data_IF_087168395930
#
_entry.id   IF_087168395930
#
_cell.length_a   1.000
_cell.length_b   1.000
_cell.length_c   1.000
_cell.angle_alpha   90.00
_cell.angle_beta   90.00
_cell.angle_gamma   90.00
#
_symmetry.space_group_name_H-M   'P 1'
#
loop_
_entity.id
_entity.type
_entity.pdbx_description
1 polymer ?
#
# COMPACT_ATOMS: atom_id res chain seq x y z
N UNK A 1 48.68 23.20 21.10
CA UNK A 1 47.23 23.29 21.49
C UNK A 1 46.27 23.10 19.67
N UNK A 2 46.26 22.49 19.57
CA UNK A 2 44.50 21.73 19.46
C UNK A 2 43.62 23.08 18.88
N UNK A 3 43.50 22.81 17.58
CA UNK A 3 42.17 23.61 16.98
C UNK A 3 41.64 22.44 16.10
N UNK A 4 40.63 21.72 17.07
CA UNK A 4 39.72 20.65 16.35
C UNK A 4 39.32 21.69 15.55
N UNK A 5 38.96 21.60 14.28
CA UNK A 5 38.26 22.00 13.38
C UNK A 5 36.97 20.96 13.09
N UNK A 6 35.64 21.48 14.30
CA UNK A 6 34.62 20.52 13.84
C UNK A 6 34.15 19.88 12.41
N UNK A 7 34.22 18.78 12.26
CA UNK A 7 33.27 17.94 11.23
C UNK A 7 31.65 18.23 10.96
N UNK A 8 31.54 19.10 9.55
CA UNK A 8 30.22 19.20 9.28
C UNK A 8 30.22 19.47 7.81
N UNK A 9 29.81 18.35 7.35
CA UNK A 9 29.47 17.85 5.74
C UNK A 9 27.79 18.01 5.94
N UNK A 10 27.37 18.12 5.50
CA UNK A 10 25.44 18.98 5.59
C UNK A 10 24.89 16.95 4.88
N UNK A 11 23.91 16.34 5.64
CA UNK A 11 22.76 15.38 5.67
C UNK A 11 22.50 16.29 4.50
N UNK A 12 21.87 16.35 3.20
CA UNK A 12 21.43 16.33 1.93
C UNK A 12 20.07 16.12 2.03
N UNK A 13 18.95 16.96 2.65
CA UNK A 13 17.68 16.91 3.03
C UNK A 13 17.06 15.79 1.86
N UNK A 14 16.35 14.78 2.49
CA UNK A 14 15.20 14.09 1.77
C UNK A 14 14.17 14.77 1.94
N UNK A 15 12.93 15.41 1.63
CA UNK A 15 11.83 16.25 2.15
C UNK A 15 11.19 15.12 3.09
N UNK A 16 11.57 14.95 4.34
CA UNK A 16 10.34 14.47 5.32
C UNK A 16 8.93 15.82 5.03
N UNK A 17 8.04 14.46 4.45
CA UNK A 17 7.02 14.47 4.66
C UNK A 17 6.07 13.87 3.48
N UNK A 18 5.59 12.65 3.44
CA UNK A 18 4.77 12.17 2.26
C UNK A 18 5.43 11.22 2.19
N UNK A 19 6.76 10.46 1.46
CA UNK A 19 6.95 9.72 0.34
C UNK A 19 7.50 8.23 0.97
N UNK A 20 7.54 7.74 2.34
CA UNK A 20 8.22 7.19 3.18
C UNK A 20 7.36 5.68 3.07
N UNK A 21 5.99 5.58 2.16
CA UNK A 21 5.47 4.74 2.04
C UNK A 21 5.17 3.75 1.59
N UNK A 22 6.02 3.47 0.28
CA UNK A 22 6.74 2.66 -0.29
C UNK A 22 7.65 3.21 -1.39
N UNK A 23 8.56 1.65 -1.68
CA UNK A 23 10.06 2.33 -2.52
C UNK A 23 9.69 1.39 -3.78
N UNK A 24 10.01 1.92 -4.62
CA UNK A 24 10.47 1.36 -6.46
C UNK A 24 11.52 0.74 -6.10
N UNK A 25 11.77 -0.22 -6.53
CA UNK A 25 12.69 -1.43 -6.61
C UNK A 25 12.93 -1.56 -8.55
N UNK A 26 12.27 -1.44 -9.23
CA UNK A 26 12.64 -1.18 -10.93
C UNK A 26 11.46 -2.35 -11.05
N UNK A 27 11.66 -3.12 -11.05
CA UNK A 27 10.66 -4.63 -10.94
C UNK A 27 9.43 -4.73 -10.41
N UNK A 28 9.51 -4.23 -8.69
CA UNK A 28 8.01 -4.57 -8.12
C UNK A 28 8.53 -3.14 -7.10
N UNK A 29 7.09 -3.15 -6.56
CA UNK A 29 7.47 -1.36 -5.74
C UNK A 29 7.42 -2.90 -4.00
N UNK A 30 8.03 -1.69 -2.99
CA UNK A 30 7.84 -2.70 -1.66
C UNK A 30 7.08 -1.54 -0.73
N UNK A 31 5.77 -2.34 -0.44
CA UNK A 31 4.75 -1.18 0.54
C UNK A 31 5.05 -1.81 1.73
N UNK A 32 5.11 -0.57 2.32
CA UNK A 32 5.46 -0.61 3.99
C UNK A 32 4.43 -1.12 4.41
N UNK A 33 4.41 -2.38 5.65
CA UNK A 33 3.50 -3.13 6.47
C UNK A 33 2.90 -2.35 7.39
N UNK A 34 1.19 -2.54 7.48
CA UNK A 34 0.59 -1.49 7.85
C UNK A 34 -0.25 -0.27 6.65
N UNK A 35 0.26 -0.04 5.94
CA UNK A 35 -0.52 1.16 4.80
C UNK A 35 -1.23 0.12 4.11
N UNK A 36 -2.81 0.99 4.34
CA UNK A 36 -4.12 0.88 4.31
C UNK A 36 -3.90 1.34 2.68
N UNK A 37 -4.34 0.31 1.70
CA UNK A 37 -4.09 0.89 0.21
C UNK A 37 -6.02 0.74 -0.13
N UNK A 38 -6.17 2.09 -0.92
CA UNK A 38 -8.02 2.04 -1.53
C UNK A 38 -7.71 1.75 -2.87
N UNK A 39 -8.95 1.66 -3.20
CA UNK A 39 -9.33 1.45 -4.22
C UNK A 39 -9.60 2.81 -5.15
N UNK A 40 -9.13 2.90 -6.50
CA UNK A 40 -9.77 4.28 -6.94
C UNK A 40 -10.55 4.48 -8.56
N UNK A 41 -11.78 4.52 -7.71
CA UNK A 41 -13.19 4.12 -8.56
C UNK A 41 -12.95 5.24 -10.06
N UNK A 42 -12.31 5.60 -10.14
CA UNK A 42 -12.44 6.52 -11.35
C UNK A 42 -11.69 6.43 -12.52
N UNK A 43 -10.43 5.31 -12.46
CA UNK A 43 -9.65 4.50 -13.10
C UNK A 43 -10.05 3.01 -13.39
N UNK A 44 -10.90 2.50 -12.75
CA UNK A 44 -11.08 1.01 -12.97
C UNK A 44 -12.20 0.79 -13.54
N UNK A 45 -13.06 1.52 -14.39
CA UNK A 45 -14.28 1.30 -15.06
C UNK A 45 -14.08 -0.11 -16.47
N UNK A 46 -13.42 -0.59 -15.90
CA UNK A 46 -12.84 -1.80 -17.34
C UNK A 46 -12.87 -3.41 -16.54
N UNK A 47 -13.10 -3.35 -15.64
CA UNK A 47 -12.63 -4.82 -14.75
C UNK A 47 -13.69 -4.97 -14.25
N UNK A 48 -14.31 -6.25 -14.76
CA UNK A 48 -15.48 -6.93 -13.53
C UNK A 48 -15.15 -7.36 -12.51
N UNK A 49 -15.86 -6.76 -11.45
CA UNK A 49 -15.39 -6.91 -10.14
C UNK A 49 -16.81 -6.09 -9.72
N UNK A 50 -17.41 -6.91 -8.75
CA UNK A 50 -18.65 -6.92 -7.81
C UNK A 50 -18.20 -5.83 -6.87
N UNK A 51 -18.73 -4.50 -6.93
CA UNK A 51 -18.82 -3.41 -6.03
C UNK A 51 -17.41 -2.61 -6.25
N UNK A 52 -17.13 -1.79 -6.79
CA UNK A 52 -15.89 -0.83 -6.35
C UNK A 52 -15.65 0.11 -5.20
N UNK A 53 -16.97 0.58 -4.43
CA UNK A 53 -16.80 1.90 -3.60
C UNK A 53 -16.75 1.35 -2.48
N UNK A 54 -15.69 0.34 -2.16
CA UNK A 54 -16.27 -0.35 -0.55
C UNK A 54 -14.46 -1.25 -0.64
N UNK A 55 -13.31 -1.10 -1.59
CA UNK A 55 -12.68 -2.17 -1.10
C UNK A 55 -11.05 -1.65 -0.72
N UNK A 56 -10.79 -2.37 0.35
CA UNK A 56 -9.60 -1.82 1.18
C UNK A 56 -8.82 -3.04 0.80
N UNK A 57 -7.34 -2.80 1.27
CA UNK A 57 -6.48 -3.54 1.41
C UNK A 57 -5.57 -3.08 2.30
N UNK A 58 -4.84 -4.17 3.54
CA UNK A 58 -3.57 -3.64 4.37
C UNK A 58 -2.71 -4.94 3.98
N UNK A 59 -1.84 -4.06 3.81
CA UNK A 59 -0.14 -4.45 3.78
C UNK A 59 0.23 -5.56 5.11
N UNK A 60 0.10 -6.55 5.04
CA UNK A 60 0.56 -7.50 6.27
C UNK A 60 1.69 -7.85 6.84
N UNK A 61 2.78 -8.05 5.64
CA UNK A 61 3.73 -8.63 5.50
C UNK A 61 5.36 -7.40 5.04
N UNK A 62 6.23 -7.85 5.17
CA UNK A 62 7.58 -7.25 4.65
C UNK A 62 7.68 -7.81 2.90
N UNK A 63 8.41 -7.02 2.17
CA UNK A 63 8.23 -8.25 0.80
C UNK A 63 9.43 -9.22 1.29
N UNK A 64 8.78 -10.50 0.42
CA UNK A 64 9.12 -11.71 0.58
C UNK A 64 10.80 -11.95 -0.65
N UNK A 65 11.23 -13.11 -0.61
CA UNK A 65 12.48 -12.92 -1.90
C UNK A 65 12.09 -12.48 -3.35
N UNK A 66 11.00 -13.31 -3.84
CA UNK A 66 10.29 -12.96 -4.95
C UNK A 66 9.46 -11.75 -4.95
N UNK A 67 9.65 -10.84 -4.89
CA UNK A 67 8.70 -8.79 -4.62
C UNK A 67 7.16 -9.33 -4.42
N UNK A 68 7.05 -9.86 -3.67
CA UNK A 68 5.36 -10.32 -3.36
C UNK A 68 5.27 -9.71 -1.96
N UNK A 69 4.44 -9.16 -1.61
CA UNK A 69 3.67 -8.78 -0.27
C UNK A 69 2.64 -9.71 0.18
N UNK A 70 2.12 -10.18 1.44
CA UNK A 70 0.94 -10.68 1.97
C UNK A 70 0.11 -9.10 2.30
N UNK A 71 -0.99 -9.23 1.79
CA UNK A 71 -2.32 -8.27 2.01
C UNK A 71 -3.19 -8.72 2.56
N UNK A 72 -4.19 -8.04 3.17
CA UNK A 72 -5.47 -8.90 3.75
C UNK A 72 -6.47 -7.54 3.10
N UNK A 73 -7.31 -8.22 2.47
CA UNK A 73 -8.36 -7.32 1.81
C UNK A 73 -9.65 -7.66 2.20
N UNK A 74 -10.87 -6.29 2.38
CA UNK A 74 -11.73 -6.03 3.47
C UNK A 74 -12.78 -5.05 2.61
N UNK A 75 -13.99 -5.31 2.63
CA UNK A 75 -15.14 -4.89 1.99
C UNK A 75 -15.82 -3.68 3.23
N UNK A 76 -15.77 -3.43 4.25
CA UNK A 76 -15.91 -2.26 4.81
C UNK A 76 -14.97 -2.51 6.42
N UNK A 77 -15.17 -1.38 7.14
CA UNK A 77 -14.79 -1.14 8.35
C UNK A 77 -16.44 -0.59 8.73
N UNK A 78 -16.70 -1.79 9.77
CA UNK A 78 -18.57 -1.06 10.28
C UNK A 78 -17.92 -0.61 11.22
N UNK A 79 -19.06 0.26 11.88
CA UNK A 79 -18.95 1.38 12.70
C UNK A 79 -18.21 0.88 14.44
N UNK A 80 -17.77 2.23 14.37
CA UNK A 80 -16.73 2.66 15.60
C UNK A 80 -17.59 2.33 16.78
N UNK A 81 -17.31 1.05 17.56
CA UNK A 81 -17.72 1.01 18.84
C UNK A 81 -17.16 1.65 19.61
N UNK A 82 -17.99 2.45 20.14
CA UNK A 82 -17.62 3.26 21.56
C UNK A 82 -17.25 3.57 22.68
N UNK A 83 -17.95 1.72 22.84
CA UNK A 83 -17.76 1.11 24.53
C UNK A 83 -16.59 0.61 24.60
N UNK A 84 -16.27 -0.12 23.22
CA UNK A 84 -15.02 -1.14 23.22
C UNK A 84 -13.82 -0.53 22.17
N UNK A 85 -13.87 0.69 22.03
CA UNK A 85 -12.85 1.18 21.26
C UNK A 85 -12.44 0.73 19.87
N UNK A 86 -12.97 -0.64 19.37
CA UNK A 86 -12.68 -1.22 18.09
C UNK A 86 -13.58 -1.24 17.09
N UNK A 87 -13.24 -1.24 16.34
CA UNK A 87 -13.62 -1.20 14.69
C UNK A 87 -13.30 -2.81 13.60
N UNK A 88 -14.59 -3.12 13.81
CA UNK A 88 -14.81 -4.29 13.09
C UNK A 88 -14.93 -4.72 11.40
N UNK A 89 -13.76 -5.40 11.05
CA UNK A 89 -13.74 -5.77 9.62
C UNK A 89 -14.60 -6.45 9.00
N UNK A 90 -15.80 -6.06 8.41
CA UNK A 90 -16.74 -7.21 8.15
C UNK A 90 -16.71 -8.41 6.99
N UNK A 91 -15.85 -8.35 6.43
CA UNK A 91 -15.66 -9.50 5.24
C UNK A 91 -14.17 -9.40 4.26
N UNK A 92 -13.65 -10.88 4.36
CA UNK A 92 -12.14 -11.21 3.89
C UNK A 92 -12.66 -11.72 2.07
N UNK A 93 -12.19 -11.42 1.25
CA UNK A 93 -12.44 -11.74 0.03
C UNK A 93 -11.28 -13.04 -0.21
N UNK A 94 -10.16 -12.76 -0.09
CA UNK A 94 -8.81 -13.29 -0.04
C UNK A 94 -8.89 -14.24 0.59
N UNK A 95 -8.06 -15.24 0.52
CA UNK A 95 -7.67 -16.40 1.11
C UNK A 95 -6.59 -16.16 2.08
N UNK A 96 -6.18 -16.13 3.27
CA UNK A 96 -5.71 -15.89 4.17
C UNK A 96 -4.45 -15.97 4.27
N UNK A 97 -2.96 -15.07 4.12
CA UNK A 97 -2.05 -15.00 3.65
C UNK A 97 -1.91 -14.86 2.32
N UNK A 98 -2.85 -14.31 1.51
CA UNK A 98 -2.53 -14.30 -0.13
C UNK A 98 -1.50 -12.91 -0.41
N UNK A 99 -1.03 -13.33 -1.16
CA UNK A 99 0.65 -12.35 -1.32
C UNK A 99 0.57 -11.73 -2.90
N UNK A 100 0.42 -10.88 -3.23
CA UNK A 100 0.62 -10.44 -4.61
C UNK A 100 2.00 -9.39 -4.70
N UNK A 101 2.01 -9.43 -6.02
CA UNK A 101 3.42 -8.11 -6.67
C UNK A 101 2.78 -6.75 -6.81
N UNK A 102 3.03 -5.75 -6.32
CA UNK A 102 2.87 -4.82 -6.25
C UNK A 102 4.22 -4.08 -7.31
N UNK A 103 3.39 -2.93 -8.43
CA UNK A 103 4.03 -2.20 -9.66
C UNK A 103 3.80 -0.93 -9.26
N UNK A 104 4.52 -0.08 -9.80
CA UNK A 104 4.29 1.15 -10.28
C UNK A 104 3.13 1.48 -11.45
N UNK A 105 1.71 1.92 -11.30
CA UNK A 105 1.06 2.42 -12.46
C UNK A 105 1.86 3.39 -13.39
N UNK A 106 2.51 3.32 -14.35
CA UNK A 106 3.35 4.43 -15.23
C UNK A 106 2.48 5.15 -15.71
N UNK A 107 1.05 5.14 -16.05
CA UNK A 107 0.41 6.22 -16.29
C UNK A 107 -0.65 6.83 -15.19
N UNK A 108 -0.80 6.34 -14.06
CA UNK A 108 -1.15 7.09 -13.08
C UNK A 108 -0.15 7.52 -11.74
N UNK A 109 0.22 8.41 -11.67
CA UNK A 109 1.03 8.95 -10.97
C UNK A 109 0.84 8.54 -9.27
N UNK A 110 1.43 7.78 -8.65
CA UNK A 110 1.14 7.91 -6.98
C UNK A 110 0.21 6.55 -6.90
N UNK A 111 -0.24 5.78 -7.68
CA UNK A 111 -0.84 4.39 -7.69
C UNK A 111 -0.15 3.18 -8.45
N UNK A 112 -0.28 1.98 -7.55
CA UNK A 112 0.28 1.20 -7.97
C UNK A 112 -0.27 0.10 -7.39
N UNK A 113 0.07 -0.81 -9.33
CA UNK A 113 -0.66 -2.28 -9.79
C UNK A 113 -0.92 -3.65 -8.91
N UNK A 114 -1.92 -3.90 -8.49
CA UNK A 114 -2.00 -5.35 -7.71
C UNK A 114 -1.63 -6.36 -8.67
N UNK A 115 -0.29 -7.21 -8.69
CA UNK A 115 -0.36 -8.00 -9.46
C UNK A 115 -0.19 -9.47 -9.18
N UNK A 116 -1.45 -9.92 -9.80
CA UNK A 116 -1.72 -11.73 -9.38
C UNK A 116 -0.30 -12.13 -9.22
N UNK A 117 -0.22 -13.36 -8.25
CA UNK A 117 1.42 -13.79 -8.34
C UNK A 117 1.20 -15.33 -9.13
N UNK A 118 -0.46 -16.11 -9.93
CA UNK A 118 -0.93 -17.06 -9.96
C UNK A 118 -0.07 -17.17 -11.84
N UNK A 119 -0.83 -16.01 -12.28
CA UNK A 119 -1.29 -15.71 -13.88
C UNK A 119 -0.58 -14.19 -13.97
N UNK A 120 -0.19 -13.47 -13.31
CA UNK A 120 0.66 -12.02 -13.60
C UNK A 120 -0.67 -10.95 -14.33
N UNK A 121 -1.93 -11.14 -14.15
CA UNK A 121 -3.10 -10.27 -14.25
C UNK A 121 -3.25 -9.05 -13.38
N UNK A 122 -3.26 -7.89 -13.55
CA UNK A 122 -3.50 -6.87 -12.67
C UNK A 122 -5.01 -6.90 -12.77
N UNK A 123 -5.21 -7.44 -11.01
CA UNK A 123 -6.06 -7.67 -9.88
C UNK A 123 -6.78 -6.07 -9.62
N UNK A 124 -6.16 -4.83 -9.41
CA UNK A 124 -6.50 -3.60 -9.03
C UNK A 124 -5.68 -2.76 -9.24
N UNK A 125 -6.00 -1.37 -9.64
CA UNK A 125 -5.13 -0.39 -9.50
C UNK A 125 -5.64 -0.03 -7.91
N UNK A 126 -4.61 0.36 -7.38
CA UNK A 126 -4.60 0.85 -5.62
C UNK A 126 -3.59 1.87 -5.43
N UNK A 127 -4.27 2.83 -4.68
CA UNK A 127 -3.33 4.11 -4.13
C UNK A 127 -3.54 4.05 -2.39
N UNK A 128 -2.22 4.61 -1.98
CA UNK A 128 -2.38 4.73 -0.51
C UNK A 128 -3.74 5.89 0.15
N UNK A 129 -4.75 5.12 0.84
CA UNK A 129 -5.46 5.71 1.30
C UNK A 129 -4.68 6.81 2.32
N UNK A 130 -5.17 8.39 1.61
CA UNK A 130 -5.48 9.19 2.75
C UNK A 130 -6.40 8.96 3.56
N UNK A 131 -5.43 9.48 4.78
CA UNK A 131 -6.13 9.63 6.26
C UNK A 131 -6.73 11.12 5.94
N UNK A 132 -8.12 11.10 6.22
CA UNK A 132 -8.61 12.12 6.52
C UNK A 132 -7.97 13.48 7.13
N UNK A 133 -7.74 14.60 6.79
CA UNK A 133 -6.97 15.69 7.51
C UNK A 133 -8.37 15.97 8.68
#
# INVERSE_FOLDING_TARGET
MSRFLLVLVMVIGFPLSGSAQFVDRGEYVEVSKGVKLCFNADLDTLNRMLDPEKRFWRVTSKVRANGTQTVAAFVLESEYDRQSGDTTIQERQYDEGYATRFKRAVEHKGMLLMVSPRDGQVEATVEICKGKK
#
